data_IF_349372574163
#
_entry.id   IF_349372574163
#
_cell.length_a   1.000
_cell.length_b   1.000
_cell.length_c   1.000
_cell.angle_alpha   90.00
_cell.angle_beta   90.00
_cell.angle_gamma   90.00
#
_symmetry.space_group_name_H-M   'P 1'
#
loop_
_entity.id
_entity.type
_entity.pdbx_description
1 polymer ?
#
# COMPACT_ATOMS: atom_id res chain seq x y z
N UNK A 1 23.21 -13.53 18.37
CA UNK A 1 22.10 -13.38 17.76
C UNK A 1 21.96 -11.90 16.96
N UNK A 2 22.54 -11.46 15.57
CA UNK A 2 22.40 -10.44 15.18
C UNK A 2 20.77 -10.35 14.61
N UNK A 3 20.47 -9.02 15.31
CA UNK A 3 19.38 -8.26 15.07
C UNK A 3 18.88 -8.78 13.68
N UNK A 4 18.03 -8.97 13.40
CA UNK A 4 17.63 -8.58 11.92
C UNK A 4 16.96 -7.33 11.55
N UNK A 5 17.39 -6.54 11.94
CA UNK A 5 17.77 -5.14 11.83
C UNK A 5 18.85 -4.90 10.65
N UNK A 6 20.04 -5.38 10.88
CA UNK A 6 20.98 -5.20 9.67
C UNK A 6 20.87 -5.29 8.79
N UNK A 7 19.83 -5.68 7.75
CA UNK A 7 19.52 -6.08 6.47
C UNK A 7 18.81 -5.20 5.57
N UNK A 8 18.08 -4.15 6.56
CA UNK A 8 16.62 -3.15 5.73
C UNK A 8 17.90 -1.70 5.32
N UNK A 9 18.33 -1.73 6.42
CA UNK A 9 18.86 -0.06 6.40
C UNK A 9 20.15 -0.26 5.11
N UNK A 10 21.01 -1.38 4.85
CA UNK A 10 21.63 -1.23 3.55
C UNK A 10 20.63 -1.24 2.53
N UNK A 11 19.34 -1.94 2.27
CA UNK A 11 18.56 -1.79 1.07
C UNK A 11 17.86 -0.42 1.19
N UNK A 12 17.28 0.09 2.53
CA UNK A 12 16.80 1.34 2.14
C UNK A 12 17.96 2.57 1.97
N UNK A 13 19.17 2.55 2.11
CA UNK A 13 20.09 3.59 1.53
C UNK A 13 20.11 3.45 0.14
N UNK A 14 19.94 2.18 -0.58
CA UNK A 14 20.59 2.08 -2.25
C UNK A 14 19.08 2.09 -3.02
N UNK A 15 17.70 2.09 -2.31
CA UNK A 15 16.46 2.57 -3.09
C UNK A 15 16.35 4.31 -4.06
N UNK A 16 17.12 4.80 -3.40
CA UNK A 16 17.55 6.27 -4.48
C UNK A 16 18.48 5.91 -5.06
N UNK A 17 18.82 5.07 -5.63
CA UNK A 17 19.87 4.70 -6.86
C UNK A 17 19.62 4.97 -7.90
N UNK A 18 19.84 5.64 -9.42
CA UNK A 18 19.39 5.48 -10.46
C UNK A 18 19.43 3.87 -10.91
N UNK A 19 20.31 3.15 -10.49
CA UNK A 19 20.69 1.66 -11.49
C UNK A 19 19.03 0.82 -11.16
N UNK A 20 18.34 0.20 -12.45
CA UNK A 20 17.19 -0.22 -12.32
C UNK A 20 17.34 -1.71 -11.84
N UNK A 21 18.55 -2.25 -12.62
CA UNK A 21 18.85 -3.62 -12.22
C UNK A 21 18.93 -3.80 -10.70
N UNK A 22 19.44 -2.74 -10.10
CA UNK A 22 19.81 -2.95 -8.61
C UNK A 22 18.32 -2.77 -7.87
N UNK A 23 18.11 -1.61 -8.35
CA UNK A 23 16.16 -1.47 -7.65
C UNK A 23 15.73 -2.60 -8.13
N UNK A 24 15.38 -3.27 -8.91
CA UNK A 24 14.88 -4.89 -9.60
C UNK A 24 15.13 -5.93 -8.25
N UNK A 25 16.84 -5.93 -8.03
CA UNK A 25 16.75 -6.71 -7.42
C UNK A 25 16.84 -6.36 -5.37
N UNK A 26 16.81 -5.34 -4.65
CA UNK A 26 16.37 -4.64 -3.87
C UNK A 26 14.89 -4.96 -3.83
N UNK A 27 13.94 -4.98 -4.76
CA UNK A 27 12.49 -5.17 -4.73
C UNK A 27 12.35 -6.54 -4.07
N UNK A 28 13.03 -7.68 -5.03
CA UNK A 28 13.31 -9.19 -5.00
C UNK A 28 13.46 -9.11 -3.06
N UNK A 29 14.54 -8.63 -2.99
CA UNK A 29 14.99 -8.68 -1.80
C UNK A 29 14.50 -8.45 -0.55
N UNK A 30 12.96 -7.01 -1.13
CA UNK A 30 12.61 -6.64 0.30
C UNK A 30 11.16 -7.23 0.15
N UNK A 31 10.56 -7.56 -0.69
CA UNK A 31 9.85 -9.06 -0.72
C UNK A 31 10.25 -9.88 0.01
N UNK A 32 11.14 -10.57 -0.19
CA UNK A 32 11.40 -12.11 0.42
C UNK A 32 11.46 -11.42 2.18
N UNK A 33 12.31 -10.63 2.16
CA UNK A 33 12.37 -9.82 3.60
C UNK A 33 10.83 -9.45 4.61
N UNK A 34 10.45 -8.84 3.66
CA UNK A 34 8.66 -8.75 4.34
C UNK A 34 7.85 -10.00 5.05
N UNK A 35 7.92 -10.76 3.76
CA UNK A 35 7.39 -11.84 4.28
C UNK A 35 7.99 -13.02 5.39
N UNK A 36 8.96 -12.66 5.56
CA UNK A 36 9.58 -13.20 6.80
C UNK A 36 9.08 -12.88 8.11
N UNK A 37 7.80 -13.19 8.77
CA UNK A 37 7.40 -12.68 10.39
C UNK A 37 8.35 -12.79 11.66
N UNK A 38 9.42 -13.36 11.25
CA UNK A 38 10.64 -13.22 12.26
C UNK A 38 11.51 -11.75 12.06
N UNK A 39 11.74 -10.95 10.94
CA UNK A 39 12.33 -9.94 10.80
C UNK A 39 11.44 -8.91 11.58
N UNK A 40 12.50 -7.75 12.29
CA UNK A 40 11.73 -6.96 13.28
C UNK A 40 11.30 -5.68 12.11
N UNK A 41 10.32 -5.24 12.19
CA UNK A 41 9.50 -4.15 10.83
C UNK A 41 8.96 -2.74 12.02
N UNK A 42 10.17 -2.24 13.11
CA UNK A 42 9.45 -1.25 13.63
C UNK A 42 10.54 0.15 14.07
N UNK A 43 9.92 1.60 14.32
CA UNK A 43 10.89 2.45 14.73
C UNK A 43 11.17 2.88 13.36
N UNK A 44 12.74 3.79 13.10
CA UNK A 44 12.32 4.76 12.38
C UNK A 44 13.09 4.19 10.81
N UNK A 45 13.19 2.92 10.77
CA UNK A 45 13.45 2.01 9.63
C UNK A 45 12.29 2.08 8.55
N UNK A 46 11.21 2.14 9.30
CA UNK A 46 9.42 1.92 8.55
C UNK A 46 9.74 3.45 7.92
N UNK A 47 9.69 4.45 8.16
CA UNK A 47 9.18 5.66 7.84
C UNK A 47 10.85 5.90 6.57
N UNK A 48 11.47 5.56 6.86
CA UNK A 48 12.75 5.74 5.61
C UNK A 48 12.44 4.79 4.68
N UNK A 49 11.78 3.49 4.99
CA UNK A 49 11.31 2.65 4.06
C UNK A 49 10.24 3.06 3.18
N UNK A 50 9.13 3.57 4.07
CA UNK A 50 7.77 3.94 3.12
C UNK A 50 8.25 5.03 2.09
N UNK A 51 8.83 6.14 2.67
CA UNK A 51 9.36 7.43 1.77
C UNK A 51 10.15 6.52 0.99
N UNK A 52 11.59 5.71 0.64
CA UNK A 52 11.70 5.07 -0.36
C UNK A 52 10.84 4.41 -1.30
N UNK A 53 9.96 3.99 -0.94
CA UNK A 53 8.48 3.21 -1.12
C UNK A 53 7.77 4.14 -2.34
N UNK A 54 7.73 4.96 -1.38
CA UNK A 54 6.68 6.27 -2.26
C UNK A 54 7.43 6.89 -3.48
N UNK A 55 8.67 6.92 -3.33
CA UNK A 55 9.62 7.20 -4.67
C UNK A 55 9.46 6.23 -5.54
N UNK A 56 9.50 5.18 -5.47
CA UNK A 56 9.90 4.12 -6.62
C UNK A 56 8.26 3.95 -7.19
N UNK A 57 6.64 4.32 -6.34
CA UNK A 57 5.53 4.71 -6.93
C UNK A 57 5.52 5.85 -8.18
N UNK A 58 6.43 6.70 -8.32
CA UNK A 58 6.95 8.03 -8.76
C UNK A 58 7.94 7.15 -9.97
N UNK A 59 8.36 5.91 -10.25
CA UNK A 59 9.46 5.47 -11.25
C UNK A 59 9.14 5.32 -12.50
N UNK A 60 9.51 5.64 -13.63
CA UNK A 60 9.06 5.86 -15.31
C UNK A 60 9.32 4.35 -15.54
N UNK A 61 9.61 2.75 -14.40
CA UNK A 61 9.90 1.83 -14.58
C UNK A 61 8.32 1.13 -14.10
N UNK A 62 7.86 0.72 -14.92
CA UNK A 62 6.53 -0.04 -14.12
C UNK A 62 6.74 -1.20 -13.22
N UNK A 63 7.50 -1.57 -13.64
CA UNK A 63 8.41 -3.22 -12.58
C UNK A 63 8.62 -2.67 -11.21
N UNK A 64 9.93 -1.36 -11.25
CA UNK A 64 10.07 -0.88 -10.17
C UNK A 64 8.41 -0.36 -9.08
N UNK A 65 7.63 0.61 -10.27
CA UNK A 65 6.29 0.82 -9.45
C UNK A 65 5.63 -0.29 -8.80
N UNK A 66 5.61 -1.67 -9.48
CA UNK A 66 4.75 -2.48 -9.03
C UNK A 66 5.54 -2.97 -7.76
N UNK A 67 6.97 -3.39 -7.68
CA UNK A 67 7.72 -3.88 -6.69
C UNK A 67 7.30 -2.58 -5.59
N UNK A 68 7.39 -1.17 -5.43
CA UNK A 68 6.78 -0.53 -4.36
C UNK A 68 5.66 -0.87 -3.88
N UNK A 69 4.40 -0.96 -4.73
CA UNK A 69 3.07 -1.25 -4.26
C UNK A 69 2.86 -2.52 -3.62
N UNK A 70 3.67 -3.69 -3.87
CA UNK A 70 3.35 -5.10 -3.51
C UNK A 70 4.58 -5.07 -2.20
N UNK A 71 5.69 -4.27 -1.83
CA UNK A 71 6.15 -4.03 -0.97
C UNK A 71 5.49 -3.44 0.52
N UNK A 72 4.72 -2.05 -0.10
CA UNK A 72 3.93 -1.52 1.00
C UNK A 72 3.18 -2.08 1.40
N UNK A 73 2.22 -3.21 0.36
CA UNK A 73 1.09 -3.88 0.88
C UNK A 73 1.53 -5.03 1.88
N UNK A 74 2.90 -5.48 1.94
CA UNK A 74 2.91 -6.21 3.19
C UNK A 74 3.61 -5.47 4.03
N UNK A 75 4.36 -4.24 4.22
CA UNK A 75 4.24 -3.25 5.09
C UNK A 75 3.16 -3.50 5.80
N UNK A 76 1.93 -2.73 5.16
CA UNK A 76 0.80 -2.35 5.61
C UNK A 76 0.45 -3.65 6.71
N UNK A 77 0.56 -4.71 5.56
CA UNK A 77 -0.13 -5.90 6.99
C UNK A 77 0.38 -6.46 8.28
N UNK A 78 2.18 -5.94 8.24
CA UNK A 78 2.41 -6.36 8.64
C UNK A 78 2.66 -4.79 10.40
N UNK A 79 2.76 -3.55 9.55
CA UNK A 79 2.25 -2.70 10.45
C UNK A 79 1.04 -2.73 10.95
N UNK A 80 -0.40 -3.09 10.45
CA UNK A 80 -1.80 -3.38 10.88
C UNK A 80 -1.89 -1.71 11.49
N UNK A 81 -2.46 -1.41 12.34
CA UNK A 81 -2.66 0.12 13.19
C UNK A 81 -1.60 1.16 13.12
N UNK A 82 -0.37 0.71 13.28
CA UNK A 82 0.78 1.45 13.38
C UNK A 82 0.77 2.07 11.88
N UNK A 83 0.70 1.50 10.83
CA UNK A 83 0.72 2.05 9.07
C UNK A 83 0.44 3.30 9.46
N UNK A 84 -1.35 3.36 10.11
CA UNK A 84 -2.28 5.12 10.14
C UNK A 84 -1.49 6.33 10.15
N UNK A 85 -0.54 6.60 10.51
CA UNK A 85 0.17 7.97 10.67
C UNK A 85 0.99 7.79 9.22
N UNK A 86 1.34 6.81 8.69
CA UNK A 86 1.67 7.07 7.21
C UNK A 86 0.67 7.26 5.99
N UNK A 87 -0.57 6.67 6.46
CA UNK A 87 -1.60 6.81 5.22
C UNK A 87 -1.38 7.87 4.65
N UNK A 88 -1.57 9.41 5.38
CA UNK A 88 -1.70 10.76 4.61
C UNK A 88 -0.03 10.86 3.52
N UNK A 89 0.92 10.33 3.65
CA UNK A 89 1.86 10.27 2.72
C UNK A 89 1.91 9.30 1.53
N UNK A 90 1.35 8.13 1.64
CA UNK A 90 1.08 7.10 0.58
C UNK A 90 0.05 7.59 -0.23
N UNK A 91 -1.24 8.09 0.67
CA UNK A 91 -2.39 8.04 -0.74
C UNK A 91 -2.26 9.23 -1.68
N UNK A 92 -1.87 10.01 -1.74
CA UNK A 92 -1.05 11.03 -3.17
C UNK A 92 -0.35 10.09 -4.21
N UNK A 93 0.54 9.58 -3.85
CA UNK A 93 0.92 8.34 -4.66
C UNK A 93 0.22 7.47 -5.33
N UNK A 94 -0.53 7.22 -4.28
CA UNK A 94 -1.87 6.34 -5.00
C UNK A 94 -2.74 6.44 -5.76
N UNK A 95 -3.51 7.72 -5.31
CA UNK A 95 -4.45 8.59 -6.16
C UNK A 95 -3.41 8.54 -7.82
N UNK A 96 -2.36 9.13 -7.87
CA UNK A 96 -1.94 8.95 -9.81
C UNK A 96 -1.77 7.21 -9.73
N UNK A 97 -1.72 6.77 -9.00
CA UNK A 97 -1.52 5.10 -9.32
C UNK A 97 -2.71 4.83 -9.89
N UNK A 98 -3.97 5.13 -9.24
CA UNK A 98 -5.21 5.06 -10.27
C UNK A 98 -5.46 5.62 -11.63
N UNK A 99 -4.53 6.35 -11.97
CA UNK A 99 -4.53 6.95 -13.32
C UNK A 99 -3.59 6.43 -14.18
N UNK A 100 -3.15 5.22 -13.79
CA UNK A 100 -1.74 4.60 -15.05
C UNK A 100 -2.28 4.08 -15.96
N UNK A 101 -1.80 3.77 -16.90
CA UNK A 101 -1.82 3.35 -18.08
C UNK A 101 -2.25 1.88 -17.84
N UNK A 102 -1.09 1.26 -17.21
CA UNK A 102 -1.19 -0.69 -17.39
C UNK A 102 -2.05 -0.90 -15.91
N UNK A 103 -2.63 -2.09 -16.40
CA UNK A 103 -3.80 -2.22 -15.73
C UNK A 103 -3.14 -2.65 -14.33
N UNK A 104 -1.86 -4.00 -14.56
CA UNK A 104 -0.99 -4.20 -13.21
C UNK A 104 -0.89 -3.34 -12.67
N UNK A 105 -0.42 -2.38 -12.69
CA UNK A 105 -0.08 -1.27 -11.66
C UNK A 105 -1.72 -0.78 -11.04
N UNK A 106 -2.44 -0.55 -11.95
CA UNK A 106 -4.00 -0.39 -11.15
C UNK A 106 -4.73 -1.13 -9.96
N UNK A 107 -4.66 -2.62 -10.20
CA UNK A 107 -4.83 -3.42 -9.85
C UNK A 107 -3.94 -4.24 -8.45
N UNK A 108 -2.83 -3.67 -8.69
CA UNK A 108 -1.96 -3.63 -7.31
C UNK A 108 -2.16 -2.76 -6.21
N UNK A 109 -1.99 -1.31 -7.25
CA UNK A 109 -2.86 -0.41 -5.91
C UNK A 109 -3.76 -0.50 -5.58
N UNK A 110 -5.48 -0.98 -6.15
CA UNK A 110 -6.60 -1.24 -5.48
C UNK A 110 -6.07 -2.18 -4.55
N UNK A 111 -5.23 -3.32 -4.52
CA UNK A 111 -5.10 -4.59 -3.38
C UNK A 111 -4.95 -3.47 -2.66
N UNK A 112 -3.23 -2.96 -2.20
CA UNK A 112 -2.89 -1.80 -1.40
C UNK A 112 -3.78 -1.12 -1.04
N UNK A 113 -4.68 -0.62 -1.18
CA UNK A 113 -6.37 0.81 -0.96
C UNK A 113 -6.87 -0.33 -0.07
N UNK A 114 -7.19 -1.59 -1.02
CA UNK A 114 -8.09 -2.01 0.62
C UNK A 114 -7.29 -3.01 1.42
N UNK A 115 -6.07 -3.30 1.60
CA UNK A 115 -4.83 -3.70 2.80
C UNK A 115 -5.07 -2.42 3.88
N UNK A 116 -5.19 -1.42 3.13
CA UNK A 116 -5.06 -0.24 3.98
C UNK A 116 -6.50 0.09 4.82
N UNK A 117 -7.66 0.11 4.25
CA UNK A 117 -9.06 -0.09 5.08
C UNK A 117 -8.83 -1.00 5.67
N UNK A 118 -8.39 -2.19 5.45
CA UNK A 118 -7.91 -3.66 6.78
C UNK A 118 -8.09 -3.12 7.72
N UNK A 119 -6.67 -2.11 8.00
CA UNK A 119 -5.88 -2.32 9.16
C UNK A 119 -6.80 -0.36 9.68
N UNK A 120 -7.61 0.37 8.64
CA UNK A 120 -7.97 1.70 8.83
C UNK A 120 -9.51 1.01 9.42
N UNK A 121 -10.12 1.72 8.38
CA UNK A 121 -11.75 1.28 7.90
C UNK A 121 -11.94 1.98 6.15
N UNK A 122 -12.42 1.61 5.48
CA UNK A 122 -13.14 2.19 4.40
C UNK A 122 -13.59 3.41 4.44
N UNK A 123 -14.46 3.69 5.62
CA UNK A 123 -14.51 5.20 5.86
C UNK A 123 -13.26 6.29 5.61
N UNK A 124 -12.47 5.55 6.33
CA UNK A 124 -11.14 6.37 6.69
C UNK A 124 -10.52 6.72 5.40
N UNK A 125 -9.81 5.66 4.78
CA UNK A 125 -9.54 5.57 3.17
C UNK A 125 -10.49 7.05 2.22
N UNK A 126 -12.42 6.35 1.62
CA UNK A 126 -12.59 7.12 1.15
C UNK A 126 -12.84 8.14 1.27
N UNK A 127 -12.99 8.41 2.43
CA UNK A 127 -12.93 10.48 3.15
C UNK A 127 -11.80 11.31 2.54
N UNK A 128 -10.58 10.30 2.38
CA UNK A 128 -9.34 10.62 1.96
C UNK A 128 -9.09 11.09 0.64
N UNK A 129 -9.81 10.07 -0.12
CA UNK A 129 -10.01 10.16 -1.36
C UNK A 129 -11.08 10.53 -2.30
N UNK A 130 -11.60 11.87 -1.54
CA UNK A 130 -12.59 12.97 -2.26
C UNK A 130 -12.31 13.44 -3.73
N UNK A 131 -11.06 13.90 -3.54
CA UNK A 131 -10.27 14.46 -4.93
C UNK A 131 -10.47 13.30 -5.83
N UNK A 132 -10.16 12.20 -5.98
CA UNK A 132 -10.22 11.17 -7.10
C UNK A 132 -11.77 11.10 -7.28
N UNK A 133 -12.41 11.84 -6.85
CA UNK A 133 -14.13 11.88 -7.92
C UNK A 133 -14.07 12.82 -8.91
N UNK A 134 -13.57 14.34 -8.61
CA UNK A 134 -13.19 15.46 -9.53
C UNK A 134 -11.88 15.45 -9.97
N UNK A 135 -10.88 14.52 -10.01
CA UNK A 135 -9.86 14.29 -10.46
C UNK A 135 -9.41 14.51 -12.42
N UNK A 136 -8.72 15.29 -13.02
CA UNK A 136 -8.67 15.38 -14.04
C UNK A 136 -8.27 14.63 -15.00
N UNK A 137 -7.63 13.06 -14.40
CA UNK A 137 -7.36 11.76 -15.45
C UNK A 137 -8.36 11.21 -15.27
N UNK A 138 -9.67 10.72 -16.20
CA UNK A 138 -10.54 9.78 -16.13
C UNK A 138 -10.67 8.76 -15.72
N UNK A 139 -9.49 8.29 -16.09
CA UNK A 139 -9.08 7.06 -15.03
C UNK A 139 -8.92 6.78 -13.55
N UNK A 140 -8.30 8.49 -12.74
CA UNK A 140 -8.66 7.76 -11.81
C UNK A 140 -10.02 8.32 -11.26
N UNK A 141 -10.64 8.58 -11.64
CA UNK A 141 -12.52 9.07 -11.93
C UNK A 141 -12.97 7.27 -11.86
N UNK A 142 -12.40 6.78 -12.58
CA UNK A 142 -13.01 5.71 -12.90
C UNK A 142 -12.70 4.53 -12.20
N UNK A 143 -11.63 4.61 -11.69
CA UNK A 143 -10.73 3.21 -10.48
C UNK A 143 -11.25 3.72 -9.10
N UNK A 144 -11.81 5.27 -8.32
CA UNK A 144 -12.08 5.64 -7.73
C UNK A 144 -14.18 4.49 -6.93
N UNK A 145 -14.66 4.96 -8.61
CA UNK A 145 -15.69 4.02 -8.60
C UNK A 145 -16.10 2.93 -8.24
N UNK A 146 -14.96 2.28 -8.77
CA UNK A 146 -14.43 0.87 -9.06
C UNK A 146 -14.50 0.20 -7.62
N UNK A 147 -12.97 0.94 -6.91
CA UNK A 147 -12.56 0.87 -5.65
C UNK A 147 -13.94 0.63 -4.54
N UNK A 148 -15.03 1.80 -5.15
CA UNK A 148 -15.90 1.82 -4.01
C UNK A 148 -16.88 0.69 -4.18
N UNK A 149 -17.14 0.39 -5.60
CA UNK A 149 -17.98 -1.10 -5.75
C UNK A 149 -17.79 -2.14 -4.93
N UNK A 150 -16.36 -2.46 -5.30
CA UNK A 150 -15.62 -3.66 -4.70
C UNK A 150 -15.88 -3.50 -3.11
N UNK A 151 -15.58 -2.65 -2.84
CA UNK A 151 -15.69 -2.23 -0.91
C UNK A 151 -17.38 -2.44 -0.68
N UNK A 152 -17.79 -1.80 -1.35
CA UNK A 152 -19.50 -2.28 -0.92
C UNK A 152 -19.61 -3.92 -1.10
N UNK A 153 -19.20 -4.15 -2.09
CA UNK A 153 -19.44 -6.00 -2.02
C UNK A 153 -19.01 -6.24 -1.28
N UNK A 154 -17.91 -5.65 -1.06
CA UNK A 154 -16.83 -7.21 -0.06
C UNK A 154 -17.94 -6.53 1.14
N UNK A 155 -18.06 -5.69 1.55
CA UNK A 155 -18.26 -5.23 3.20
C UNK A 155 -19.86 -5.95 2.87
N UNK A 156 -20.82 -5.70 2.05
CA UNK A 156 -22.31 -6.60 2.25
C UNK A 156 -22.06 -8.38 1.87
N UNK A 157 -21.03 -8.56 1.29
CA UNK A 157 -20.99 -10.17 1.61
C UNK A 157 -20.91 -10.34 3.25
N UNK A 158 -19.45 -9.95 3.40
CA UNK A 158 -19.84 -10.22 5.05
C UNK A 158 -20.68 -10.06 5.77
N UNK A 159 -21.42 -9.04 6.28
CA UNK A 159 -22.55 -8.70 6.43
C UNK A 159 -23.47 -10.04 6.33
N UNK A 160 -23.40 -10.36 4.99
CA UNK A 160 -24.21 -11.45 4.40
C UNK A 160 -24.13 -12.89 5.26
N UNK A 161 -22.88 -13.46 5.23
CA UNK A 161 -22.22 -14.60 5.28
C UNK A 161 -22.14 -14.72 7.28
N UNK A 162 -21.94 -13.35 7.68
CA UNK A 162 -21.96 -13.18 9.61
C UNK A 162 -23.09 -12.54 9.99
N UNK A 163 -23.92 -12.91 9.75
CA UNK A 163 -25.32 -11.62 10.53
C UNK A 163 -25.36 -11.87 11.81
N UNK A 164 -24.85 -12.23 12.86
CA UNK A 164 -24.50 -12.21 14.13
C UNK A 164 -22.95 -12.34 14.89
N UNK A 165 -22.22 -11.99 13.94
CA UNK A 165 -20.99 -11.57 14.72
C UNK A 165 -20.87 -10.17 14.78
N UNK A 166 -20.04 -9.59 15.83
CA UNK A 166 -20.25 -8.13 15.82
C UNK A 166 -19.21 -7.50 15.12
N UNK A 167 -19.85 -6.63 13.81
CA UNK A 167 -18.63 -6.02 13.18
C UNK A 167 -16.92 -5.92 14.01
N UNK A 168 -16.16 -6.06 13.26
CA UNK A 168 -14.94 -5.56 14.20
C UNK A 168 -15.26 -4.34 14.44
N UNK A 169 -14.16 -3.82 15.64
CA UNK A 169 -14.76 -2.51 16.28
C UNK A 169 -14.18 -1.58 15.02
N UNK A 170 -13.23 -1.91 14.02
CA UNK A 170 -13.08 -0.39 13.18
C UNK A 170 -14.02 -0.29 12.33
N UNK A 171 -15.46 -1.05 12.16
CA UNK A 171 -16.48 -0.56 11.61
C UNK A 171 -17.45 0.65 12.16
N UNK A 172 -17.09 0.81 13.61
CA UNK A 172 -18.06 1.60 14.11
C UNK A 172 -17.47 2.99 14.28
N UNK A 173 -16.35 3.74 13.59
CA UNK A 173 -15.39 4.69 13.53
C UNK A 173 -14.83 5.16 12.52
#
# INVERSE_FOLDING_TARGET
MESAGGVLDPLIAQMGKQDIRLKLKIGEDLMTWTDNAANSLHGEDVGALIDGLISWLGSSNSKIQQNGLEVLSRVVVRQREDFRPYISSVLPACTDRMGDAKEVIRDTNADLLNKMMEVTSPQYILDRLTGAYTHKNFRVREEILLLMQDTVMRWVLVLRTYPHKPLPLTMYR
#
